data_IF_818868106783
#
_entry.id   IF_818868106783
#
_cell.length_a   1.000
_cell.length_b   1.000
_cell.length_c   1.000
_cell.angle_alpha   90.00
_cell.angle_beta   90.00
_cell.angle_gamma   90.00
#
_symmetry.space_group_name_H-M   'P 1'
#
loop_
_entity.id
_entity.type
_entity.pdbx_description
1 polymer ?
#
# COMPACT_ATOMS: atom_id res chain seq x y z
N UNK A 1 -18.78 0.03 -14.58
CA UNK A 1 -17.96 0.54 -15.64
C UNK A 1 -16.66 1.07 -15.03
N UNK A 2 -15.53 -0.09 -14.67
CA UNK A 2 -14.52 -0.08 -14.07
C UNK A 2 -13.60 1.20 -14.42
N UNK A 3 -13.41 2.12 -14.07
CA UNK A 3 -12.84 3.37 -14.48
C UNK A 3 -10.83 2.62 -14.21
N UNK A 4 -10.75 2.40 -15.18
CA UNK A 4 -9.00 1.52 -15.05
C UNK A 4 -8.41 2.94 -15.25
N UNK A 5 -7.28 2.89 -14.25
CA UNK A 5 -6.08 3.93 -14.28
C UNK A 5 -5.12 3.38 -15.28
N UNK A 6 -4.33 4.21 -16.09
CA UNK A 6 -3.42 4.02 -16.96
C UNK A 6 -2.14 4.73 -15.37
N UNK A 7 -1.29 3.67 -15.52
CA UNK A 7 0.18 4.02 -14.74
C UNK A 7 1.00 4.64 -16.21
N UNK A 8 1.66 5.94 -15.37
CA UNK A 8 3.22 6.01 -15.87
C UNK A 8 3.96 5.12 -16.47
N UNK A 9 4.18 5.07 -17.91
CA UNK A 9 5.12 3.73 -18.13
C UNK A 9 4.79 2.71 -17.66
N UNK A 10 3.88 2.15 -17.27
CA UNK A 10 3.28 1.14 -17.01
C UNK A 10 4.22 0.33 -15.57
N UNK A 11 4.65 1.14 -14.74
CA UNK A 11 5.73 0.95 -13.73
C UNK A 11 4.89 1.36 -12.23
N UNK A 12 4.05 0.36 -11.83
CA UNK A 12 3.56 0.21 -9.98
C UNK A 12 4.67 0.75 -9.61
N UNK A 13 5.88 0.41 -9.37
CA UNK A 13 7.01 0.32 -8.48
C UNK A 13 7.28 1.64 -8.26
N UNK A 14 7.55 2.72 -9.53
CA UNK A 14 7.80 4.17 -9.77
C UNK A 14 7.00 4.91 -9.53
N UNK A 15 5.38 4.67 -9.44
CA UNK A 15 4.25 5.18 -9.08
C UNK A 15 3.98 5.10 -7.56
N UNK A 16 4.07 3.95 -7.30
CA UNK A 16 4.36 4.34 -5.73
C UNK A 16 5.51 5.10 -4.88
N UNK A 17 6.45 5.43 -5.35
CA UNK A 17 7.79 6.05 -5.26
C UNK A 17 6.88 7.67 -4.42
N UNK A 18 7.63 7.96 -3.28
CA UNK A 18 7.17 9.49 -2.85
C UNK A 18 6.28 9.24 -1.29
N UNK A 19 5.63 10.46 -1.26
CA UNK A 19 4.91 10.69 0.31
C UNK A 19 3.50 10.24 -0.03
N UNK A 20 2.99 9.72 1.25
CA UNK A 20 1.39 8.86 0.97
C UNK A 20 1.24 9.75 3.01
N UNK A 21 -0.03 10.01 2.86
CA UNK A 21 -0.96 10.04 3.84
C UNK A 21 -1.81 8.77 3.97
N UNK A 22 -1.57 7.82 4.72
CA UNK A 22 -2.25 6.70 4.73
C UNK A 22 -3.21 6.55 6.13
N UNK A 23 -4.24 6.22 5.74
CA UNK A 23 -5.58 6.01 6.76
C UNK A 23 -6.19 4.64 6.77
N UNK A 24 -5.70 4.32 8.18
CA UNK A 24 -6.72 2.89 7.92
C UNK A 24 -7.27 2.61 9.15
N UNK A 25 -8.28 2.05 9.19
CA UNK A 25 -9.44 1.39 10.18
C UNK A 25 -8.54 -0.01 10.62
N UNK A 26 -8.23 -0.51 11.71
CA UNK A 26 -8.16 -1.76 11.83
C UNK A 26 -9.57 -2.89 13.10
N UNK A 27 -9.89 -3.46 12.67
CA UNK A 27 -10.81 -4.50 13.19
C UNK A 27 -10.23 -6.03 13.47
N UNK A 28 -10.81 -6.59 14.11
CA UNK A 28 -10.87 -7.72 14.48
C UNK A 28 -11.66 -9.03 14.13
N UNK A 29 -11.55 -9.95 13.05
CA UNK A 29 -11.97 -11.05 12.44
C UNK A 29 -13.20 -11.37 13.58
N UNK A 30 -13.97 -11.68 13.79
CA UNK A 30 -15.07 -12.79 14.60
C UNK A 30 -15.79 -12.12 15.24
N UNK A 31 -16.45 -12.66 16.82
CA UNK A 31 -17.11 -12.09 17.76
C UNK A 31 -18.46 -10.92 17.08
N UNK A 32 -17.74 -9.81 17.50
CA UNK A 32 -18.56 -8.46 16.78
C UNK A 32 -17.81 -7.35 15.96
N UNK A 33 -17.01 -8.30 15.39
CA UNK A 33 -16.24 -7.16 14.14
C UNK A 33 -15.49 -5.81 14.72
N UNK A 34 -15.26 -6.43 16.24
CA UNK A 34 -14.75 -4.72 17.00
C UNK A 34 -13.67 -4.06 16.32
N UNK A 35 -14.18 -2.89 16.54
CA UNK A 35 -13.37 -1.60 16.33
C UNK A 35 -11.58 -1.55 17.23
N UNK A 36 -10.87 -1.62 16.72
CA UNK A 36 -9.16 -2.09 17.69
C UNK A 36 -8.64 -0.64 17.57
N UNK A 37 -8.56 -0.29 16.08
CA UNK A 37 -7.95 1.45 16.48
C UNK A 37 -7.82 1.86 14.82
N UNK A 38 -7.94 3.56 14.96
CA UNK A 38 -7.95 4.14 13.50
C UNK A 38 -6.40 4.58 13.42
N UNK A 39 -5.22 4.29 12.57
CA UNK A 39 -4.02 5.25 12.02
C UNK A 39 -3.95 6.17 10.72
N UNK A 40 -3.38 7.02 11.23
CA UNK A 40 -3.17 8.28 10.38
C UNK A 40 -1.49 8.05 10.04
N UNK A 41 -0.70 7.92 9.09
CA UNK A 41 0.29 8.09 8.85
C UNK A 41 0.77 8.54 7.79
N UNK A 42 1.69 9.20 7.76
CA UNK A 42 2.66 9.31 6.99
C UNK A 42 3.59 8.09 6.04
N UNK A 43 3.48 7.74 5.08
CA UNK A 43 4.86 7.01 4.87
C UNK A 43 5.66 7.49 3.65
N UNK A 44 6.61 7.09 3.45
CA UNK A 44 7.64 7.74 2.66
C UNK A 44 8.15 6.36 1.76
N UNK A 45 7.97 6.00 0.46
CA UNK A 45 8.40 5.23 -0.28
C UNK A 45 9.68 5.70 -1.03
N UNK A 46 10.30 5.41 -0.97
CA UNK A 46 11.98 5.51 -1.32
C UNK A 46 12.07 4.54 -2.78
N UNK A 47 13.05 5.11 -3.55
CA UNK A 47 13.71 4.08 -4.88
C UNK A 47 14.79 3.06 -4.34
N UNK A 48 14.70 2.08 -4.74
CA UNK A 48 16.06 0.43 -4.29
C UNK A 48 16.18 0.58 -5.47
N UNK A 49 17.87 1.00 -5.68
CA UNK A 49 18.77 0.35 -6.61
C UNK A 49 18.44 -1.23 -6.77
N UNK A 50 17.81 -1.44 -7.80
CA UNK A 50 17.84 -2.97 -7.71
C UNK A 50 19.14 -3.52 -8.87
N UNK A 51 20.15 -4.27 -8.40
CA UNK A 51 21.19 -4.97 -9.32
C UNK A 51 21.09 -5.31 -10.80
N UNK A 52 19.96 -5.52 -10.88
CA UNK A 52 19.35 -6.49 -11.80
C UNK A 52 18.14 -6.37 -12.57
N UNK A 53 18.37 -6.19 -13.58
CA UNK A 53 16.99 -5.81 -14.67
C UNK A 53 16.80 -6.83 -15.51
N UNK A 54 15.99 -8.20 -15.61
CA UNK A 54 15.64 -8.54 -16.09
C UNK A 54 13.60 -8.31 -16.91
N UNK A 55 13.70 -8.05 -18.22
CA UNK A 55 12.46 -7.41 -18.39
C UNK A 55 11.36 -8.69 -18.73
N UNK A 56 10.96 -8.53 -17.38
CA UNK A 56 9.46 -9.70 -17.46
C UNK A 56 8.36 -9.09 -18.90
N UNK A 57 8.42 -10.35 -19.82
CA UNK A 57 7.28 -10.43 -21.21
C UNK A 57 6.10 -10.91 -19.98
N UNK A 58 5.15 -10.19 -19.62
CA UNK A 58 3.70 -9.99 -19.68
C UNK A 58 3.17 -8.70 -18.85
N UNK A 59 1.91 -8.84 -19.47
CA UNK A 59 1.36 -7.59 -18.53
C UNK A 59 1.12 -7.45 -16.85
N UNK A 60 0.55 -8.92 -16.82
CA UNK A 60 0.72 -9.12 -15.03
C UNK A 60 2.55 -9.30 -14.06
N UNK A 61 2.73 -7.64 -13.44
CA UNK A 61 4.34 -7.80 -13.22
C UNK A 61 4.22 -8.71 -11.79
N UNK A 62 5.00 -10.02 -11.65
CA UNK A 62 5.26 -10.55 -10.37
C UNK A 62 6.12 -9.89 -9.91
N UNK A 63 6.17 -9.56 -8.10
CA UNK A 63 7.26 -9.15 -7.45
C UNK A 63 7.58 -9.70 -6.56
N UNK A 64 8.62 -9.81 -6.09
CA UNK A 64 9.73 -10.46 -5.00
C UNK A 64 10.71 -9.60 -3.75
N UNK A 65 10.28 -9.76 -3.05
CA UNK A 65 11.23 -8.60 -2.02
C UNK A 65 11.64 -9.64 -0.89
N UNK A 66 12.68 -9.22 -0.04
CA UNK A 66 12.68 -9.63 1.35
C UNK A 66 12.20 -8.72 2.39
N UNK A 67 11.89 -9.27 3.61
CA UNK A 67 11.37 -8.75 4.72
C UNK A 67 11.32 -9.52 6.03
N UNK A 68 12.27 -9.47 7.02
CA UNK A 68 12.56 -9.30 8.20
C UNK A 68 13.25 -10.83 7.93
N UNK A 69 14.16 -11.40 6.49
CA UNK A 69 14.97 -12.09 6.38
C UNK A 69 14.51 -13.44 5.76
N UNK A 70 12.79 -13.51 5.49
CA UNK A 70 12.09 -14.03 5.09
C UNK A 70 11.04 -13.67 3.16
N UNK A 71 11.69 -14.36 2.64
CA UNK A 71 11.08 -13.98 0.70
C UNK A 71 9.39 -14.01 1.20
N UNK A 72 9.24 -12.31 0.50
CA UNK A 72 7.61 -12.38 0.48
C UNK A 72 7.62 -12.29 -1.51
N UNK A 73 6.23 -12.28 -1.49
CA UNK A 73 5.46 -12.33 -3.23
C UNK A 73 4.37 -11.33 -3.25
N UNK A 74 4.40 -11.14 -4.75
CA UNK A 74 3.27 -10.33 -5.28
C UNK A 74 2.92 -9.87 -5.98
N UNK A 75 2.05 -9.37 -7.16
CA UNK A 75 1.44 -9.55 -8.30
C UNK A 75 1.04 -8.12 -8.43
N UNK A 76 1.32 -7.09 -9.53
CA UNK A 76 0.67 -6.18 -9.77
C UNK A 76 -0.37 -6.64 -11.39
N UNK A 77 -1.56 -6.51 -11.21
CA UNK A 77 -2.58 -6.48 -12.82
C UNK A 77 -3.08 -5.16 -13.10
N UNK A 78 -2.54 -5.08 -13.96
CA UNK A 78 -2.87 -3.84 -15.17
C UNK A 78 -4.17 -3.64 -15.44
N UNK A 79 -5.00 -4.46 -15.52
CA UNK A 79 -6.67 -4.14 -15.99
C UNK A 79 -7.51 -4.16 -15.00
N UNK A 80 -7.20 -3.90 -13.69
CA UNK A 80 -7.69 -3.56 -12.15
C UNK A 80 -7.06 -2.73 -11.63
N UNK A 81 -5.89 -2.31 -11.64
CA UNK A 81 -4.80 -1.51 -11.32
C UNK A 81 -4.55 -2.04 -10.08
N UNK A 82 -4.78 -3.24 -9.57
CA UNK A 82 -4.47 -3.89 -8.20
C UNK A 82 -3.36 -4.42 -8.00
N UNK A 83 -2.81 -4.18 -6.91
CA UNK A 83 -1.22 -4.88 -6.70
C UNK A 83 -1.53 -5.52 -5.08
N UNK A 84 -1.34 -6.93 -5.15
CA UNK A 84 -1.27 -7.73 -4.08
C UNK A 84 -0.08 -8.26 -3.42
N UNK A 85 0.83 -7.89 -1.94
CA UNK A 85 1.36 -7.88 -1.85
C UNK A 85 1.50 -8.97 -0.63
N UNK A 86 1.65 -10.23 -0.63
CA UNK A 86 1.83 -11.17 0.35
C UNK A 86 3.07 -11.03 1.34
N UNK A 87 3.15 -10.94 2.29
CA UNK A 87 4.25 -11.04 3.23
C UNK A 87 4.08 -12.60 4.22
N UNK A 88 5.12 -12.97 4.13
CA UNK A 88 5.14 -14.81 5.14
C UNK A 88 5.99 -14.38 5.79
N UNK A 89 5.83 -13.80 7.35
CA UNK A 89 7.10 -13.77 8.57
C UNK A 89 6.56 -15.27 8.65
N UNK A 90 8.10 -15.45 9.97
CA UNK A 90 7.82 -16.19 10.74
C UNK A 90 6.27 -16.83 11.32
N UNK A 91 5.73 -15.19 12.10
CA UNK A 91 4.88 -15.50 13.12
C UNK A 91 3.61 -14.80 12.57
N UNK A 92 3.56 -14.34 11.10
CA UNK A 92 2.12 -13.87 11.02
C UNK A 92 1.82 -14.00 9.16
N UNK A 93 0.98 -14.08 8.90
CA UNK A 93 0.64 -14.11 6.99
C UNK A 93 0.09 -13.07 7.21
N UNK A 94 0.23 -11.87 5.86
CA UNK A 94 -0.45 -10.55 6.02
C UNK A 94 -0.04 -10.57 4.22
N UNK A 95 -1.56 -10.12 3.74
CA UNK A 95 -1.80 -10.34 2.32
C UNK A 95 -2.33 -8.48 2.25
N UNK A 96 -1.84 -7.45 1.58
CA UNK A 96 -2.02 -6.01 1.33
C UNK A 96 -2.39 -5.84 0.11
N UNK A 97 -3.41 -5.76 -0.31
CA UNK A 97 -4.22 -5.25 -1.36
C UNK A 97 -4.67 -3.87 -1.68
N UNK A 98 -3.79 -3.39 -2.91
CA UNK A 98 -4.00 -1.84 -3.10
C UNK A 98 -4.22 -2.00 -4.53
N UNK A 99 -5.19 -0.79 -4.95
CA UNK A 99 -6.61 -0.47 -5.75
C UNK A 99 -6.17 0.83 -5.73
N UNK A 100 -5.13 0.95 -6.87
CA UNK A 100 -5.19 2.58 -7.74
C UNK A 100 -6.29 3.05 -8.22
N UNK A 101 -6.66 3.61 -7.61
CA UNK A 101 -8.34 4.93 -8.42
C UNK A 101 -7.64 5.74 -9.36
N UNK A 102 -6.75 7.05 -8.70
CA UNK A 102 -6.48 7.69 -9.71
C UNK A 102 -4.92 7.70 -9.15
N UNK A 103 -4.15 9.07 -9.96
CA UNK A 103 -2.76 9.33 -9.51
C UNK A 103 -2.41 9.75 -8.10
N UNK A 104 -3.00 10.16 -7.16
CA UNK A 104 -3.28 10.54 -5.98
C UNK A 104 -3.67 9.29 -4.75
N UNK A 105 -4.80 8.62 -5.10
CA UNK A 105 -5.72 8.04 -4.58
C UNK A 105 -5.54 6.63 -4.57
N UNK A 106 -5.12 5.99 -3.53
CA UNK A 106 -5.45 4.43 -3.78
C UNK A 106 -6.32 4.01 -2.70
N UNK A 107 -7.12 2.59 -2.40
CA UNK A 107 -7.76 1.98 -1.43
C UNK A 107 -6.80 1.00 -1.20
N UNK A 108 -6.75 0.59 0.14
CA UNK A 108 -5.98 -0.20 1.02
C UNK A 108 -6.98 -1.45 1.41
N UNK A 109 -6.58 -2.19 1.98
CA UNK A 109 -6.82 -3.52 2.77
C UNK A 109 -5.72 -4.11 3.05
N UNK A 110 -5.57 -4.83 4.28
CA UNK A 110 -4.66 -5.78 4.43
C UNK A 110 -5.33 -6.75 5.52
N UNK A 111 -4.94 -8.06 5.39
CA UNK A 111 -5.59 -8.88 6.13
C UNK A 111 -4.31 -9.83 6.42
N UNK A 112 -4.74 -9.36 8.24
CA UNK A 112 -2.85 -10.37 8.91
C UNK A 112 -4.07 -11.37 9.68
N UNK A 113 -2.85 -12.57 9.63
CA UNK A 113 -3.46 -13.39 10.80
C UNK A 113 -2.51 -13.80 11.02
N UNK A 114 -2.25 -13.64 12.85
CA UNK A 114 -1.21 -13.87 13.39
C UNK A 114 -0.85 -15.07 14.27
N UNK A 115 -0.26 -15.96 14.59
CA UNK A 115 0.33 -17.31 15.89
C UNK A 115 -0.75 -17.64 16.14
N UNK A 116 -1.61 -16.36 16.81
CA UNK A 116 -2.72 -17.30 17.55
C UNK A 116 -4.04 -17.65 16.61
N UNK A 117 -3.93 -17.41 15.45
CA UNK A 117 -4.73 -17.89 14.59
C UNK A 117 -6.01 -16.81 14.87
N UNK A 118 -5.26 -15.35 15.20
CA UNK A 118 -6.22 -14.39 15.15
C UNK A 118 -6.37 -13.64 13.52
N UNK A 119 -7.54 -13.57 13.13
CA UNK A 119 -7.42 -12.77 11.47
C UNK A 119 -7.57 -11.28 12.20
N UNK A 120 -7.18 -10.29 11.23
CA UNK A 120 -7.33 -8.88 11.56
C UNK A 120 -7.48 -8.30 9.99
N UNK A 121 -8.25 -7.11 9.35
CA UNK A 121 -8.50 -6.39 8.93
C UNK A 121 -7.68 -5.09 9.00
N UNK A 122 -7.05 -4.28 8.16
CA UNK A 122 -6.92 -3.11 8.15
C UNK A 122 -7.39 -2.74 7.07
N UNK A 123 -8.40 -1.48 6.68
CA UNK A 123 -8.86 -1.12 5.43
C UNK A 123 -8.52 0.51 5.42
N UNK A 124 -8.91 1.02 3.94
CA UNK A 124 -8.75 2.38 3.66
C UNK A 124 -8.45 2.92 2.87
N UNK A 125 -7.36 4.23 2.82
CA UNK A 125 -7.28 4.92 1.74
C UNK A 125 -5.14 5.14 1.89
N UNK A 126 -5.05 6.02 0.95
CA UNK A 126 -3.95 6.64 0.61
C UNK A 126 -3.93 8.01 -0.25
N UNK A 127 -3.55 8.76 0.34
CA UNK A 127 -3.19 10.22 -0.59
C UNK A 127 -2.15 10.64 -0.72
N UNK A 128 -1.68 10.41 -2.07
CA UNK A 128 -0.16 11.05 -1.98
C UNK A 128 -0.26 13.05 -1.75
N UNK A 129 0.63 13.34 -0.97
CA UNK A 129 0.76 14.99 -0.11
C UNK A 129 2.06 15.23 -0.61
N UNK A 130 2.42 16.38 -0.89
CA UNK A 130 3.83 17.12 -1.09
C UNK A 130 3.70 17.84 0.19
N UNK A 131 5.79 16.97 0.38
CA UNK A 131 5.88 16.74 2.14
C UNK A 131 6.29 18.02 2.39
N UNK A 132 6.61 19.27 1.27
CA UNK A 132 6.57 20.58 1.64
C UNK A 132 5.74 21.48 2.06
N UNK A 133 4.55 20.70 2.21
CA UNK A 133 3.46 21.70 2.82
C UNK A 133 3.70 21.07 4.61
N UNK A 134 4.04 20.18 4.89
CA UNK A 134 4.27 20.02 5.85
C UNK A 134 5.82 20.32 6.30
N UNK A 135 6.89 20.84 5.94
CA UNK A 135 7.87 21.18 6.27
C UNK A 135 7.72 22.13 7.41
N UNK A 136 9.27 22.30 8.53
CA UNK A 136 8.73 23.27 9.58
C UNK A 136 8.37 24.95 9.58
N UNK A 137 9.07 24.61 8.44
CA UNK A 137 9.08 26.76 7.88
C UNK A 137 8.02 26.33 7.08
N UNK A 138 6.87 25.65 6.73
CA UNK A 138 5.54 25.76 5.90
C UNK A 138 4.79 26.75 6.40
N UNK A 139 4.30 27.85 5.28
CA UNK A 139 3.04 28.90 5.61
C UNK A 139 2.05 28.22 6.09
N UNK A 140 1.62 28.91 7.06
CA UNK A 140 0.46 27.78 7.97
C UNK A 140 -1.20 28.36 6.67
N UNK A 141 -1.34 27.16 7.16
CA UNK A 141 -2.22 27.45 5.87
C UNK A 141 -3.73 27.79 7.55
N UNK A 142 -4.16 29.19 6.62
CA UNK A 142 -5.29 29.71 7.34
C UNK A 142 -6.33 29.20 7.16
N UNK A 143 -7.16 28.45 8.03
CA UNK A 143 -8.46 27.78 8.02
C UNK A 143 -9.35 28.96 7.80
N UNK A 144 -10.30 28.58 6.35
CA UNK A 144 -11.54 28.97 6.47
C UNK A 144 -12.44 29.48 7.16
N UNK A 145 -12.49 30.51 7.55
CA UNK A 145 -13.58 31.11 8.70
C UNK A 145 -14.78 30.23 8.22
#
# INVERSE_FOLDING_TARGET
MVLQFNLPDDDFYKFLVGAWKRNLEWREFGGTYAHVRTSNTVVLIEEYQRLDTTPAKNNDVYLEWQYSGDTCHGQFMDKTSVAILNFFIRSSTVTATYRIMDADTIAVCITEVDERHKPTIQYGNMYRIDTKLYAPDAPSQQQPS
#
